data_IF_178081506358
#
_entry.id   IF_178081506358
#
_cell.length_a   1.000
_cell.length_b   1.000
_cell.length_c   1.000
_cell.angle_alpha   90.00
_cell.angle_beta   90.00
_cell.angle_gamma   90.00
#
_symmetry.space_group_name_H-M   'P 1'
#
loop_
_entity.id
_entity.type
_entity.pdbx_description
1 polymer ?
#
# COMPACT_ATOMS: atom_id res chain seq x y z
N UNK A 1 -11.38 -18.07 2.83
CA UNK A 1 -10.15 -17.01 3.06
C UNK A 1 -8.82 -17.33 2.24
N UNK A 2 -8.84 -16.57 1.03
CA UNK A 2 -8.06 -16.45 0.05
C UNK A 2 -6.91 -15.38 0.44
N UNK A 3 -5.48 -15.65 -0.37
CA UNK A 3 -4.62 -14.61 -0.18
C UNK A 3 -4.93 -13.77 -1.73
N UNK A 4 -4.50 -12.77 -1.27
CA UNK A 4 -4.74 -12.25 -2.35
C UNK A 4 -3.30 -11.01 -2.62
N UNK A 5 -3.09 -10.62 -3.92
CA UNK A 5 -2.19 -9.65 -4.33
C UNK A 5 -2.63 -8.33 -5.08
N UNK A 6 -2.38 -7.44 -4.70
CA UNK A 6 -3.11 -5.99 -5.94
C UNK A 6 -1.29 -4.76 -5.65
N UNK A 7 -1.31 -4.69 -6.97
CA UNK A 7 -0.18 -3.56 -7.49
C UNK A 7 -1.24 -2.73 -7.54
N UNK A 8 -0.47 -1.44 -6.71
CA UNK A 8 -1.11 0.11 -6.78
C UNK A 8 -0.70 0.84 -7.24
N UNK A 9 -0.65 1.93 -7.79
CA UNK A 9 -0.30 3.12 -8.58
C UNK A 9 -1.50 4.57 -8.11
N UNK A 10 -0.77 5.09 -7.60
CA UNK A 10 -1.40 5.81 -6.18
C UNK A 10 -0.69 7.61 -6.82
N UNK A 11 -1.77 8.57 -7.36
CA UNK A 11 -1.83 10.03 -7.90
C UNK A 11 -2.08 10.68 -6.97
N UNK A 12 -1.75 12.28 -7.09
CA UNK A 12 -2.30 13.41 -6.16
C UNK A 12 -1.07 13.66 -5.52
N UNK A 13 -1.53 14.47 -4.04
CA UNK A 13 -0.95 15.04 -3.06
C UNK A 13 -0.43 13.97 -1.84
N UNK A 14 0.99 12.79 -2.68
CA UNK A 14 1.44 11.78 -2.32
C UNK A 14 3.23 11.81 -2.04
N UNK A 15 3.50 12.77 -2.27
CA UNK A 15 4.84 12.87 -1.75
C UNK A 15 5.19 14.13 -0.46
N UNK A 16 6.20 13.96 0.12
CA UNK A 16 6.13 14.94 1.38
C UNK A 16 5.10 14.97 2.49
N UNK A 17 4.10 14.05 2.61
CA UNK A 17 3.21 13.78 3.05
C UNK A 17 3.35 12.57 4.60
N UNK A 18 4.76 12.17 3.73
CA UNK A 18 5.06 10.77 4.42
C UNK A 18 3.86 9.46 4.93
N UNK A 19 3.57 9.07 3.40
CA UNK A 19 2.41 8.68 3.13
C UNK A 19 3.19 7.18 2.82
N UNK A 20 4.19 6.67 2.46
CA UNK A 20 5.16 5.73 2.58
C UNK A 20 5.31 4.96 4.16
N UNK A 21 4.96 5.92 5.28
CA UNK A 21 5.37 5.58 6.25
C UNK A 21 3.99 5.28 6.93
N UNK A 22 2.89 5.88 6.71
CA UNK A 22 1.83 5.58 7.03
C UNK A 22 1.15 3.95 5.99
N UNK A 23 1.59 4.28 5.34
CA UNK A 23 0.66 2.90 4.41
C UNK A 23 2.14 1.69 4.74
N UNK A 24 3.01 1.84 5.57
CA UNK A 24 3.75 0.78 6.19
C UNK A 24 3.24 0.55 6.95
N UNK A 25 3.00 1.37 8.42
CA UNK A 25 2.42 0.95 9.34
C UNK A 25 1.16 0.60 9.26
N UNK A 26 0.08 0.87 8.43
CA UNK A 26 -0.94 0.30 8.58
C UNK A 26 -0.84 -1.27 7.63
N UNK A 27 -0.36 -1.82 6.78
CA UNK A 27 0.45 -2.96 6.38
C UNK A 27 0.40 -3.93 7.62
N UNK A 28 1.71 -2.82 8.72
CA UNK A 28 2.35 -4.36 9.80
C UNK A 28 0.72 -4.25 10.68
N UNK A 29 -0.02 -3.15 10.98
CA UNK A 29 -1.22 -3.62 11.81
C UNK A 29 -2.40 -4.81 10.87
N UNK A 30 -2.40 -4.85 9.75
CA UNK A 30 -2.95 -5.45 8.74
C UNK A 30 -2.14 -6.70 8.82
N UNK A 31 -0.94 -7.29 9.03
CA UNK A 31 -0.25 -8.39 8.75
C UNK A 31 -0.44 -8.68 7.51
N UNK A 32 -0.27 -7.10 6.56
CA UNK A 32 0.38 -7.61 5.09
C UNK A 32 2.07 -7.57 5.04
N UNK A 33 2.21 -8.43 3.83
CA UNK A 33 3.32 -8.08 3.44
C UNK A 33 3.02 -7.00 1.98
N UNK A 34 4.85 -6.50 1.40
CA UNK A 34 5.05 -6.06 0.19
C UNK A 34 5.87 -4.84 0.26
N UNK A 35 5.68 -3.83 -0.84
CA UNK A 35 6.45 -2.96 -0.86
C UNK A 35 6.11 -1.43 -1.24
N UNK A 36 6.65 -0.56 -1.15
CA UNK A 36 6.14 0.88 -1.63
C UNK A 36 6.66 2.07 -1.59
N UNK A 37 7.18 2.56 -2.86
CA UNK A 37 8.10 3.37 -3.81
C UNK A 37 7.72 4.69 -3.66
N UNK A 38 8.21 6.18 -3.65
CA UNK A 38 8.14 7.53 -4.49
C UNK A 38 8.19 7.20 -6.26
N UNK A 39 7.74 7.20 -7.43
CA UNK A 39 7.85 7.43 -8.67
C UNK A 39 8.70 8.82 -8.93
N UNK A 40 9.16 9.03 -9.76
CA UNK A 40 9.55 10.27 -10.46
C UNK A 40 8.97 11.16 -10.94
N UNK A 41 7.93 10.79 -11.31
CA UNK A 41 6.75 11.49 -11.77
C UNK A 41 5.68 12.31 -10.69
N UNK A 42 6.09 11.83 -9.45
CA UNK A 42 5.19 12.18 -8.26
C UNK A 42 4.42 11.50 -7.86
N UNK A 43 4.47 10.39 -8.43
CA UNK A 43 2.70 9.42 -7.72
C UNK A 43 3.71 7.98 -6.96
N UNK A 44 3.00 7.72 -6.37
CA UNK A 44 2.77 6.57 -5.16
C UNK A 44 3.01 4.96 -6.05
N UNK A 45 3.83 4.09 -6.18
CA UNK A 45 3.68 2.83 -6.30
C UNK A 45 3.69 1.59 -5.30
N UNK A 46 2.99 0.52 -5.38
CA UNK A 46 2.85 -0.01 -3.77
C UNK A 46 2.15 -1.43 -4.96
N UNK A 47 2.98 -2.34 -4.13
CA UNK A 47 2.23 -3.90 -3.81
C UNK A 47 2.15 -3.95 -2.75
N UNK A 48 0.54 -4.86 -2.21
CA UNK A 48 0.31 -5.59 -1.47
C UNK A 48 -0.11 -6.69 -1.42
N UNK A 49 0.43 -7.95 -0.27
CA UNK A 49 -0.02 -8.96 -0.58
C UNK A 49 -0.43 -9.65 1.20
N UNK A 50 -1.22 -10.35 1.36
CA UNK A 50 -2.03 -10.94 2.59
C UNK A 50 -3.77 -11.53 2.50
N UNK A 51 -4.24 -11.37 3.18
CA UNK A 51 -5.58 -12.04 3.62
C UNK A 51 -6.47 -11.48 2.96
N UNK A 52 -7.01 -12.04 1.60
CA UNK A 52 -8.35 -10.87 1.25
C UNK A 52 -8.84 -10.19 1.69
N UNK A 53 -9.39 -10.37 3.25
CA UNK A 53 -10.22 -9.32 4.00
C UNK A 53 -9.01 -8.03 4.43
N UNK A 54 -8.04 -8.27 5.00
CA UNK A 54 -6.84 -7.48 5.10
C UNK A 54 -6.56 -6.47 3.92
N UNK A 55 -6.44 -7.14 2.86
CA UNK A 55 -6.03 -6.82 1.74
C UNK A 55 -7.24 -5.33 1.11
N UNK A 56 -8.31 -6.02 1.38
CA UNK A 56 -9.56 -5.36 1.23
C UNK A 56 -9.29 -4.03 2.06
N UNK A 57 -9.16 -4.10 3.55
CA UNK A 57 -9.24 -3.34 4.55
C UNK A 57 -8.45 -1.83 4.46
N UNK A 58 -7.35 -2.55 3.54
CA UNK A 58 -6.27 -1.83 3.14
C UNK A 58 -6.75 -0.81 2.32
N UNK A 59 -7.55 -0.98 1.32
CA UNK A 59 -7.35 -0.11 -0.09
C UNK A 59 -9.26 0.47 0.08
N UNK A 60 -9.74 0.71 1.31
CA UNK A 60 -10.79 1.15 1.26
C UNK A 60 -10.98 2.30 1.95
#
# INVERSE_FOLDING_TARGET
MGVAQYHCLISGRVQGVSYRFMAQQQAEKLGLTGWVQNLDDGRVEMMIQGQADSVEQMLS
#
